data_IF_821951336288
#
_entry.id   IF_821951336288
#
_cell.length_a   1.000
_cell.length_b   1.000
_cell.length_c   1.000
_cell.angle_alpha   90.00
_cell.angle_beta   90.00
_cell.angle_gamma   90.00
#
_symmetry.space_group_name_H-M   'P 1'
#
loop_
_entity.id
_entity.type
_entity.pdbx_description
1 polymer ?
#
# COMPACT_ATOMS: atom_id res chain seq x y z
N UNK A 1 2.15 3.33 -18.17
CA UNK A 1 3.38 4.46 -17.87
C UNK A 1 3.67 3.35 -16.74
N UNK A 2 3.19 2.51 -15.78
CA UNK A 2 3.68 1.66 -14.71
C UNK A 2 5.09 1.33 -15.06
N UNK A 3 5.16 1.03 -16.39
CA UNK A 3 6.29 0.64 -16.66
C UNK A 3 7.69 1.57 -16.96
N UNK A 4 7.44 2.76 -17.33
CA UNK A 4 8.14 4.16 -17.38
C UNK A 4 8.52 4.65 -15.84
N UNK A 5 7.41 4.04 -14.88
CA UNK A 5 8.11 4.55 -13.75
C UNK A 5 9.42 3.70 -12.95
N UNK A 6 9.07 2.06 -13.53
CA UNK A 6 9.73 1.12 -13.46
C UNK A 6 11.12 1.98 -14.11
N UNK A 7 11.32 2.01 -15.27
CA UNK A 7 12.56 2.23 -15.56
C UNK A 7 13.13 3.30 -14.65
N UNK A 8 12.68 4.66 -14.66
CA UNK A 8 12.91 5.67 -13.97
C UNK A 8 13.38 5.08 -12.59
N UNK A 9 13.13 4.31 -11.87
CA UNK A 9 13.71 3.82 -10.76
C UNK A 9 14.36 2.81 -10.92
N UNK A 10 15.07 2.42 -12.08
CA UNK A 10 15.18 0.70 -12.24
C UNK A 10 16.92 0.40 -11.03
N UNK A 11 17.33 1.51 -11.07
CA UNK A 11 18.66 1.03 -10.54
C UNK A 11 18.21 0.64 -8.87
N UNK A 12 17.61 1.85 -8.23
CA UNK A 12 16.63 1.65 -7.22
C UNK A 12 16.07 0.02 -6.44
N UNK A 13 15.03 0.40 -7.75
CA UNK A 13 14.33 -1.00 -7.53
C UNK A 13 15.12 -2.28 -7.93
N UNK A 14 15.70 -2.46 -8.79
CA UNK A 14 16.93 -3.80 -8.81
C UNK A 14 17.56 -4.10 -7.49
N UNK A 15 17.66 -3.16 -6.37
CA UNK A 15 18.50 -4.21 -5.02
C UNK A 15 17.58 -3.86 -4.37
N UNK A 16 16.56 -3.34 -4.13
CA UNK A 16 15.23 -3.41 -3.15
C UNK A 16 15.00 -4.89 -3.92
N UNK A 17 14.51 -5.55 -5.19
CA UNK A 17 14.23 -6.65 -5.25
C UNK A 17 15.10 -7.50 -4.92
N UNK A 18 16.12 -7.59 -5.22
CA UNK A 18 17.32 -8.44 -4.85
C UNK A 18 17.09 -8.50 -3.63
N UNK A 19 16.62 -7.65 -2.43
CA UNK A 19 16.93 -7.86 -1.30
C UNK A 19 15.52 -8.31 -0.58
N UNK A 20 14.69 -8.29 -1.31
CA UNK A 20 13.31 -8.94 -1.29
C UNK A 20 12.80 -10.43 -1.73
N UNK A 21 13.73 -10.74 -2.72
CA UNK A 21 14.20 -11.99 -3.57
C UNK A 21 14.95 -12.98 -2.27
N UNK A 22 15.70 -12.25 -1.72
CA UNK A 22 16.85 -13.19 -0.73
C UNK A 22 16.20 -13.32 0.45
N UNK A 23 15.19 -12.78 1.19
CA UNK A 23 14.14 -12.75 2.03
C UNK A 23 13.20 -14.00 1.51
N UNK A 24 12.48 -14.10 0.55
CA UNK A 24 11.82 -14.84 0.17
C UNK A 24 12.09 -16.26 0.00
N UNK A 25 13.61 -16.73 -0.42
CA UNK A 25 14.81 -17.57 -0.52
C UNK A 25 14.33 -18.39 1.16
N UNK A 26 15.04 -17.61 1.96
CA UNK A 26 14.80 -17.87 3.62
C UNK A 26 13.50 -18.34 3.95
N UNK A 27 12.42 -18.35 3.54
CA UNK A 27 11.65 -18.87 3.56
C UNK A 27 10.70 -19.70 2.54
N UNK A 28 11.49 -19.92 1.82
CA UNK A 28 10.61 -20.72 0.58
C UNK A 28 9.50 -20.15 -0.25
N UNK A 29 9.16 -19.02 0.15
CA UNK A 29 8.39 -17.93 -0.83
C UNK A 29 8.26 -18.20 -2.37
N UNK A 30 7.77 -18.24 -2.67
CA UNK A 30 7.65 -18.16 -4.13
C UNK A 30 7.69 -16.62 -4.75
N UNK A 31 8.56 -16.83 -5.91
CA UNK A 31 9.32 -15.38 -6.27
C UNK A 31 7.70 -14.67 -6.93
N UNK A 32 6.73 -15.48 -7.68
CA UNK A 32 5.61 -14.57 -7.92
C UNK A 32 4.44 -13.64 -7.07
N UNK A 33 4.59 -14.73 -5.86
CA UNK A 33 4.12 -13.97 -4.94
C UNK A 33 4.59 -12.91 -4.03
N UNK A 34 6.05 -12.07 -4.22
CA UNK A 34 7.09 -11.06 -3.45
C UNK A 34 6.94 -9.90 -4.93
N UNK A 35 6.64 -10.43 -6.30
CA UNK A 35 6.08 -9.30 -6.92
C UNK A 35 5.06 -8.18 -7.23
N UNK A 36 5.52 -6.87 -7.45
CA UNK A 36 4.43 -6.11 -7.14
C UNK A 36 4.88 -4.98 -7.97
N UNK A 37 3.88 -3.77 -8.25
CA UNK A 37 4.17 -2.79 -8.65
C UNK A 37 5.41 -1.64 -8.23
N UNK A 38 5.51 -2.19 -6.88
CA UNK A 38 6.76 -0.98 -5.56
C UNK A 38 6.65 -0.37 -5.81
N UNK A 39 5.03 0.51 -5.63
CA UNK A 39 4.50 1.92 -5.53
C UNK A 39 5.01 2.20 -4.01
N UNK A 40 4.79 1.91 -3.30
CA UNK A 40 5.41 2.27 -1.77
C UNK A 40 6.55 1.92 -1.38
N UNK A 41 7.72 1.72 -1.97
CA UNK A 41 9.12 1.29 -1.89
C UNK A 41 9.46 2.97 -2.79
N UNK A 42 8.89 3.11 -4.06
CA UNK A 42 9.46 4.22 -4.71
C UNK A 42 9.22 5.18 -4.12
N UNK A 43 7.30 5.58 -3.55
CA UNK A 43 7.08 6.77 -3.22
C UNK A 43 8.12 6.91 -1.85
N UNK A 44 8.45 6.28 -1.15
CA UNK A 44 9.31 6.37 -0.12
C UNK A 44 10.68 6.84 -0.39
N UNK A 45 11.10 6.26 -1.43
CA UNK A 45 12.16 7.04 -2.20
C UNK A 45 11.94 8.11 -2.82
N UNK A 46 11.40 8.66 -3.16
CA UNK A 46 10.91 10.15 -3.82
C UNK A 46 10.74 10.83 -2.58
N UNK A 47 10.13 10.58 -1.37
CA UNK A 47 10.28 11.68 -0.41
C UNK A 47 11.58 11.60 0.60
N UNK A 48 12.56 10.13 0.11
CA UNK A 48 13.65 10.20 0.90
C UNK A 48 14.32 11.32 0.19
N UNK A 49 14.46 11.78 -1.39
CA UNK A 49 15.44 12.33 -2.00
C UNK A 49 15.29 13.58 -1.79
N UNK A 50 13.96 14.23 -1.73
CA UNK A 50 13.20 15.36 -1.57
C UNK A 50 14.00 16.04 0.00
N UNK A 51 14.13 15.40 0.53
CA UNK A 51 14.80 15.13 2.00
C UNK A 51 16.17 15.02 2.33
N UNK A 52 16.93 14.87 0.86
CA UNK A 52 18.40 14.36 0.67
C UNK A 52 18.93 12.85 1.95
N UNK A 53 18.16 12.32 2.19
CA UNK A 53 17.94 10.91 2.40
C UNK A 53 19.30 10.33 1.77
N UNK A 54 20.10 9.53 2.38
CA UNK A 54 21.34 8.78 1.62
C UNK A 54 20.08 7.37 1.14
N UNK A 55 20.75 7.25 -0.23
CA UNK A 55 19.90 6.35 -0.34
C UNK A 55 19.97 4.40 0.16
N UNK A 56 21.23 4.46 0.57
CA UNK A 56 21.46 2.99 1.78
C UNK A 56 20.01 3.04 2.52
N UNK A 57 19.81 4.28 2.98
CA UNK A 57 18.22 4.54 4.21
C UNK A 57 17.10 4.37 3.18
N UNK A 58 17.51 4.68 2.42
CA UNK A 58 16.13 4.48 1.65
C UNK A 58 15.27 3.59 0.67
N UNK A 59 16.64 2.21 0.87
CA UNK A 59 16.25 1.48 0.42
C UNK A 59 15.97 0.53 1.82
N UNK A 60 16.58 0.91 2.82
CA UNK A 60 16.04 -0.12 4.03
C UNK A 60 15.03 0.28 4.39
N UNK A 61 14.52 1.50 4.84
CA UNK A 61 12.75 2.15 4.50
C UNK A 61 12.23 1.76 3.36
N UNK A 62 12.27 1.93 2.14
CA UNK A 62 11.70 0.57 1.23
C UNK A 62 11.44 -0.56 1.28
N UNK A 63 12.58 -1.32 2.05
CA UNK A 63 11.94 -2.65 1.89
C UNK A 63 11.43 -2.58 3.36
N UNK A 64 11.23 -2.47 4.15
CA UNK A 64 10.69 -2.49 5.52
C UNK A 64 8.85 -2.30 4.78
N UNK A 65 8.31 -1.01 4.49
CA UNK A 65 7.23 -0.99 3.76
C UNK A 65 6.62 -1.87 2.71
N UNK A 66 7.74 -2.37 2.12
CA UNK A 66 7.07 -3.49 0.96
C UNK A 66 7.19 -5.19 1.59
N UNK A 67 8.05 -5.28 2.89
CA UNK A 67 7.86 -6.59 3.79
C UNK A 67 6.48 -6.30 4.44
N UNK A 68 6.00 -4.89 5.48
CA UNK A 68 4.85 -4.77 5.65
C UNK A 68 3.89 -5.39 4.79
N UNK A 69 3.58 -4.95 3.46
CA UNK A 69 2.62 -4.83 2.94
C UNK A 69 2.76 -6.63 2.04
N UNK A 70 3.69 -7.01 2.27
CA UNK A 70 4.58 -8.27 1.65
C UNK A 70 3.33 -9.38 2.63
N UNK A 71 3.64 -9.03 4.38
CA UNK A 71 3.27 -9.83 5.09
C UNK A 71 1.47 -9.73 5.44
N UNK A 72 1.04 -8.08 4.99
CA UNK A 72 -0.26 -8.38 4.92
C UNK A 72 -1.15 -9.26 3.84
N UNK A 73 -0.39 -8.98 2.82
CA UNK A 73 -0.96 -9.98 1.81
C UNK A 73 -0.78 -11.57 1.93
N UNK A 74 -0.07 -12.08 2.48
CA UNK A 74 -0.02 -13.56 2.92
C UNK A 74 -1.31 -14.20 4.20
N UNK A 75 -1.42 -12.89 4.93
CA UNK A 75 -2.59 -12.85 6.15
C UNK A 75 -3.96 -12.77 5.18
N UNK A 76 -4.17 -11.82 4.64
CA UNK A 76 -5.19 -11.57 3.64
C UNK A 76 -5.48 -13.00 3.37
N UNK A 77 -4.71 -13.50 2.27
CA UNK A 77 -5.02 -14.65 1.54
C UNK A 77 -5.63 -16.03 2.20
N UNK A 78 -5.02 -15.88 3.57
CA UNK A 78 -5.18 -16.82 4.76
C UNK A 78 -7.15 -16.81 4.95
N UNK A 79 -7.33 -15.01 5.28
CA UNK A 79 -8.54 -14.90 5.92
C UNK A 79 -9.09 -14.99 4.37
N UNK A 80 -9.32 -14.63 3.48
CA UNK A 80 -10.37 -14.58 2.54
C UNK A 80 -10.21 -16.03 1.79
N UNK A 81 -9.31 -16.74 2.59
CA UNK A 81 -9.19 -18.24 1.88
C UNK A 81 -9.25 -18.03 0.48
N UNK A 82 -8.31 -17.82 -0.26
CA UNK A 82 -8.08 -17.32 -1.66
C UNK A 82 -7.23 -18.86 -2.19
N UNK A 83 -7.20 -18.86 -3.26
CA UNK A 83 -6.59 -19.88 -4.13
C UNK A 83 -5.23 -19.69 -4.44
N UNK A 84 -5.65 -18.49 -5.75
CA UNK A 84 -5.00 -17.93 -5.91
C UNK A 84 -3.97 -16.49 -6.09
N UNK A 85 -3.00 -16.26 -6.45
CA UNK A 85 -2.25 -14.62 -6.70
C UNK A 85 -1.39 -15.02 -7.50
N UNK A 86 -1.90 -13.63 -8.69
CA UNK A 86 -0.75 -13.48 -9.43
C UNK A 86 -0.10 -14.71 -10.73
N UNK A 87 -1.02 -15.34 -10.78
CA UNK A 87 -1.03 -16.55 -11.44
C UNK A 87 -0.41 -18.26 -10.91
N UNK A 88 -0.53 -17.58 -9.58
CA UNK A 88 0.62 -18.81 -8.52
C UNK A 88 -0.79 -19.13 -7.76
N UNK A 89 -0.52 -20.40 -7.05
CA UNK A 89 -1.15 -20.74 -5.34
C UNK A 89 -0.85 -19.82 -4.41
N UNK A 90 -1.48 -19.25 -3.96
CA UNK A 90 -1.20 -18.77 -2.74
C UNK A 90 -0.39 -19.73 -1.32
N UNK A 91 0.49 -19.03 -0.64
CA UNK A 91 1.25 -19.60 0.28
C UNK A 91 0.34 -20.76 1.28
N UNK A 92 -0.23 -20.37 1.61
CA UNK A 92 -1.19 -21.36 2.70
C UNK A 92 -1.40 -23.02 1.59
N UNK A 93 -1.47 -22.79 0.54
CA UNK A 93 -2.34 -23.49 -0.92
C UNK A 93 -0.74 -24.61 -1.13
N UNK A 94 0.49 -24.07 -0.17
CA UNK A 94 2.11 -24.76 -0.88
C UNK A 94 2.29 -24.98 0.53
N UNK A 95 2.43 -24.28 1.78
CA UNK A 95 2.38 -24.48 3.43
C UNK A 95 1.62 -24.74 4.07
N UNK A 96 1.32 -25.67 5.31
CA UNK A 96 0.55 -25.25 6.09
C UNK A 96 0.62 -24.45 6.73
N UNK A 97 -0.93 -23.38 6.43
CA UNK A 97 -1.35 -22.40 7.32
C UNK A 97 -0.75 -22.05 8.45
N UNK A 98 -0.66 -22.71 9.17
CA UNK A 98 0.12 -22.10 10.67
C UNK A 98 1.36 -21.48 10.05
N UNK A 99 2.17 -22.42 9.49
CA UNK A 99 3.34 -21.99 9.06
C UNK A 99 3.45 -20.57 7.78
N UNK A 100 2.47 -20.49 7.23
CA UNK A 100 2.00 -19.26 6.43
C UNK A 100 1.79 -17.69 7.57
N UNK A 101 1.25 -18.33 8.44
CA UNK A 101 0.96 -17.56 9.69
C UNK A 101 2.37 -16.54 10.32
N UNK A 102 2.95 -17.65 10.59
CA UNK A 102 3.93 -17.33 11.21
C UNK A 102 5.31 -16.98 10.06
N UNK A 103 5.22 -16.92 8.89
CA UNK A 103 5.99 -16.56 8.16
C UNK A 103 5.14 -14.79 8.36
N UNK A 104 4.23 -14.18 8.26
CA UNK A 104 3.70 -13.32 7.49
C UNK A 104 4.18 -12.48 9.10
N UNK A 105 4.05 -12.88 10.13
CA UNK A 105 4.51 -12.41 11.76
C UNK A 105 6.21 -12.25 11.82
N UNK A 106 6.99 -13.00 11.34
CA UNK A 106 8.18 -12.96 10.65
C UNK A 106 8.54 -11.37 9.97
N UNK A 107 8.12 -11.15 8.88
CA UNK A 107 8.05 -10.39 7.88
C UNK A 107 7.42 -8.86 8.27
N UNK A 108 6.57 -9.03 9.49
CA UNK A 108 6.35 -7.64 9.89
C UNK A 108 7.00 -7.38 10.92
N UNK A 109 7.73 -8.41 12.30
CA UNK A 109 8.66 -8.15 13.41
C UNK A 109 9.74 -8.12 12.27
N UNK A 110 10.47 -8.60 11.49
CA UNK A 110 11.38 -8.05 10.71
C UNK A 110 11.34 -6.57 9.98
N UNK A 111 10.35 -6.26 9.32
CA UNK A 111 10.43 -5.19 8.80
C UNK A 111 10.73 -4.30 9.69
N UNK A 112 9.69 -4.24 10.95
CA UNK A 112 10.00 -3.15 12.31
C UNK A 112 11.24 -3.04 13.01
N UNK A 113 12.03 -4.56 13.13
CA UNK A 113 13.55 -4.37 13.15
C UNK A 113 14.65 -3.71 12.32
N UNK A 114 13.84 -3.74 11.09
CA UNK A 114 15.21 -3.11 10.52
C UNK A 114 15.24 -1.37 10.21
N UNK A 115 14.09 -0.91 10.80
CA UNK A 115 14.02 0.35 11.06
C UNK A 115 14.13 0.98 12.61
N UNK A 116 14.45 0.01 13.39
CA UNK A 116 14.29 0.48 14.72
C UNK A 116 15.19 1.74 15.03
N UNK A 117 15.87 2.13 14.42
CA UNK A 117 17.05 3.37 14.74
C UNK A 117 16.57 4.59 14.30
N UNK A 118 15.33 3.85 13.59
CA UNK A 118 14.58 5.66 12.97
C UNK A 118 13.50 5.67 13.86
N UNK A 119 13.39 6.47 15.08
CA UNK A 119 12.42 6.43 15.84
C UNK A 119 11.29 6.87 15.43
N UNK A 120 11.31 7.97 14.87
CA UNK A 120 9.76 8.81 14.29
C UNK A 120 9.31 7.49 13.35
N UNK A 121 9.77 7.02 11.98
CA UNK A 121 9.36 6.32 11.34
C UNK A 121 9.04 5.15 12.23
N UNK A 122 9.97 4.31 12.74
CA UNK A 122 9.45 3.36 13.65
C UNK A 122 7.82 3.37 14.08
N UNK A 123 7.74 4.66 14.73
CA UNK A 123 6.66 4.63 15.68
C UNK A 123 5.57 4.74 14.52
N UNK A 124 5.66 5.60 13.25
CA UNK A 124 4.65 5.70 12.77
C UNK A 124 4.24 4.60 11.59
N UNK A 125 5.33 3.46 11.23
CA UNK A 125 4.95 2.38 10.81
C UNK A 125 4.32 1.28 11.65
N UNK A 126 4.88 1.42 13.11
CA UNK A 126 4.21 0.58 13.95
C UNK A 126 2.54 0.72 13.94
N UNK A 127 2.18 2.27 13.71
CA UNK A 127 0.95 2.70 13.71
C UNK A 127 0.53 2.26 12.85
N UNK A 128 0.88 2.42 11.47
CA UNK A 128 -0.07 2.18 10.28
C UNK A 128 -0.46 0.40 10.77
N UNK A 129 0.95 -0.67 11.18
CA UNK A 129 0.39 -1.76 11.06
C UNK A 129 -0.37 -2.43 12.24
N UNK A 130 -1.06 -1.51 13.12
CA UNK A 130 -1.91 -1.13 14.36
C UNK A 130 -2.90 -1.16 13.65
N UNK A 131 -2.84 0.26 12.68
CA UNK A 131 -4.60 0.61 12.11
C UNK A 131 -4.89 -0.45 10.75
N UNK A 132 -3.73 -1.25 10.69
CA UNK A 132 -3.85 -2.32 9.36
C UNK A 132 -4.12 -3.50 9.35
N UNK A 133 -4.03 -3.77 10.94
CA UNK A 133 -4.80 -4.78 11.45
C UNK A 133 -6.40 -4.38 12.13
N UNK A 134 -6.57 -3.35 12.69
CA UNK A 134 -8.01 -2.80 12.96
C UNK A 134 -8.70 -2.70 12.14
N UNK A 135 -8.18 -2.43 10.74
CA UNK A 135 -9.47 -2.61 9.68
C UNK A 135 -9.52 -3.72 9.38
N UNK A 136 -8.64 -4.65 8.93
CA UNK A 136 -8.75 -5.99 8.88
C UNK A 136 -9.70 -6.48 9.93
N UNK A 137 -9.33 -6.53 11.22
CA UNK A 137 -10.55 -7.18 12.02
C UNK A 137 -11.95 -6.81 12.11
N UNK A 138 -12.04 -5.05 11.89
CA UNK A 138 -13.51 -4.41 11.29
C UNK A 138 -14.50 -4.83 9.95
N UNK A 139 -13.12 -5.38 8.60
CA UNK A 139 -13.67 -6.02 7.71
C UNK A 139 -14.43 -7.64 8.30
N UNK A 140 -13.74 -8.38 8.71
CA UNK A 140 -14.20 -9.33 9.17
C UNK A 140 -14.88 -9.92 10.07
N UNK A 141 -15.57 -8.75 10.84
CA UNK A 141 -16.50 -8.61 12.10
C UNK A 141 -17.72 -8.04 11.68
N UNK A 142 -17.43 -6.25 11.08
CA UNK A 142 -18.64 -5.42 11.12
C UNK A 142 -19.32 -5.80 9.55
N UNK A 143 -20.34 -5.87 9.11
CA UNK A 143 -21.03 -5.54 8.12
C UNK A 143 -21.09 -4.22 7.43
N UNK A 144 -20.30 -4.34 6.66
CA UNK A 144 -20.00 -3.16 5.76
C UNK A 144 -21.19 -3.12 4.87
N UNK A 145 -22.09 -2.46 4.50
CA UNK A 145 -23.46 -1.63 3.99
C UNK A 145 -23.42 -0.44 3.65
N UNK A 146 -22.51 0.59 4.10
CA UNK A 146 -22.20 2.28 3.64
C UNK A 146 -21.09 2.58 3.30
N UNK A 147 -21.10 3.59 3.09
CA UNK A 147 -19.79 4.60 2.69
C UNK A 147 -18.56 4.75 3.38
N UNK A 148 -19.13 5.25 4.69
CA UNK A 148 -18.55 5.71 6.09
C UNK A 148 -17.69 4.76 6.52
N UNK A 149 -18.11 3.19 6.54
CA UNK A 149 -17.46 2.41 7.00
C UNK A 149 -17.02 1.62 6.12
N UNK A 150 -16.71 1.61 4.58
CA UNK A 150 -15.97 1.02 3.88
C UNK A 150 -14.74 1.85 3.59
N UNK A 151 -15.20 3.43 3.78
CA UNK A 151 -14.27 4.76 3.46
C UNK A 151 -12.88 4.16 5.04
N UNK A 152 -13.44 4.02 6.23
CA UNK A 152 -12.57 3.60 7.61
C UNK A 152 -11.61 2.73 7.07
N UNK A 153 -12.86 1.37 6.56
CA UNK A 153 -11.42 0.14 6.63
C UNK A 153 -10.51 0.51 5.30
N UNK A 154 -10.67 1.37 4.00
CA UNK A 154 -9.86 1.28 3.16
C UNK A 154 -8.58 2.16 4.14
N UNK A 155 -9.27 3.22 4.98
CA UNK A 155 -8.26 4.15 4.97
C UNK A 155 -7.10 3.20 5.84
N UNK A 156 -7.77 2.63 6.72
CA UNK A 156 -6.97 1.68 7.83
C UNK A 156 -6.37 1.01 7.42
N UNK A 157 -6.69 -0.28 6.01
CA UNK A 157 -6.28 -1.54 5.78
C UNK A 157 -5.17 -0.75 4.38
N UNK A 158 -5.18 0.20 3.92
CA UNK A 158 -4.25 0.75 2.54
C UNK A 158 -3.99 2.06 3.05
N UNK A 159 -4.73 3.02 3.03
CA UNK A 159 -4.00 4.36 3.05
C UNK A 159 -2.99 4.99 4.09
N UNK A 160 -3.10 4.09 5.02
CA UNK A 160 -2.12 4.10 6.45
C UNK A 160 -0.85 3.85 5.84
N UNK A 161 -0.47 3.11 4.90
CA UNK A 161 1.19 2.78 4.63
C UNK A 161 1.26 3.61 3.64
N UNK A 162 0.51 3.90 2.69
CA UNK A 162 0.95 5.03 1.96
C UNK A 162 0.82 6.82 2.72
N UNK A 163 0.61 6.54 3.65
CA UNK A 163 0.74 8.07 4.58
C UNK A 163 2.40 7.85 5.31
N UNK A 164 2.52 6.49 5.64
CA UNK A 164 3.99 6.30 6.24
C UNK A 164 5.23 6.43 4.74
N UNK A 165 4.80 6.31 3.83
CA UNK A 165 5.57 5.93 2.16
C UNK A 165 5.81 7.77 1.95
N UNK A 166 4.72 8.37 1.69
CA UNK A 166 4.88 9.88 1.36
C UNK A 166 5.58 10.94 2.42
N UNK A 167 5.54 10.38 3.66
CA UNK A 167 5.70 11.19 5.32
C UNK A 167 7.54 10.32 5.13
N UNK A 168 7.97 9.79 5.41
CA UNK A 168 8.95 8.68 5.04
C UNK A 168 10.51 9.93 4.84
N UNK A 169 10.64 10.36 4.03
CA UNK A 169 12.16 11.65 3.86
C UNK A 169 12.23 12.48 5.35
N UNK A 170 10.51 13.22 5.37
CA UNK A 170 10.59 14.15 6.90
C UNK A 170 11.11 13.12 8.00
N UNK A 171 10.42 12.04 8.20
CA UNK A 171 10.09 11.47 9.36
C UNK A 171 11.92 10.97 9.40
N UNK A 172 12.52 10.30 8.36
CA UNK A 172 14.03 10.05 8.67
C UNK A 172 15.10 11.35 8.55
N UNK A 173 14.65 12.54 8.15
CA UNK A 173 14.92 13.79 8.59
C UNK A 173 14.70 14.55 9.81
N UNK A 174 13.97 13.77 11.24
CA UNK A 174 13.69 14.14 12.27
C UNK A 174 12.42 15.33 12.28
N UNK A 175 11.35 15.51 11.69
CA UNK A 175 10.30 15.68 11.94
C UNK A 175 9.32 15.12 11.12
N UNK A 176 7.87 15.54 11.63
CA UNK A 176 6.92 15.15 11.29
C UNK A 176 5.88 15.96 10.02
N UNK A 177 5.79 15.56 8.86
CA UNK A 177 4.97 16.61 7.55
C UNK A 177 3.25 16.19 7.95
N UNK A 178 2.62 16.72 8.53
CA UNK A 178 1.42 16.87 7.97
C UNK A 178 0.21 16.73 7.24
N UNK A 179 1.24 17.44 5.92
CA UNK A 179 1.13 17.49 4.48
C UNK A 179 1.39 16.44 3.89
N UNK A 180 3.05 15.97 3.96
CA UNK A 180 2.77 14.94 3.10
C UNK A 180 2.21 13.71 3.55
N UNK A 181 1.42 13.70 4.92
CA UNK A 181 0.90 12.52 5.24
C UNK A 181 -0.19 12.67 5.14
N UNK A 182 -1.06 13.65 4.49
CA UNK A 182 -2.38 13.92 4.38
C UNK A 182 -2.38 13.56 2.51
N UNK A 183 -1.60 13.95 1.95
CA UNK A 183 -1.68 13.66 0.58
C UNK A 183 -1.25 12.01 0.16
N UNK A 184 -0.48 11.55 1.33
CA UNK A 184 -0.10 10.06 1.46
C UNK A 184 -1.71 9.01 1.26
N UNK A 185 -2.27 9.96 2.57
CA UNK A 185 -3.48 9.37 2.89
C UNK A 185 -4.32 9.02 1.83
N UNK A 186 -5.01 10.72 1.08
CA UNK A 186 -5.68 11.08 0.00
C UNK A 186 -5.52 9.90 -1.66
N UNK A 187 -3.94 10.10 -1.45
CA UNK A 187 -3.33 9.22 -2.83
C UNK A 187 -3.71 7.32 -2.25
N UNK A 188 -3.35 7.06 -0.91
CA UNK A 188 -4.18 5.59 -0.79
C UNK A 188 -5.19 5.35 -0.69
N UNK A 189 -6.13 6.30 -0.73
CA UNK A 189 -7.38 6.16 -0.55
C UNK A 189 -8.02 6.10 -1.83
N UNK A 190 -7.69 6.69 -2.90
CA UNK A 190 -7.81 6.94 -4.21
C UNK A 190 -7.48 5.62 -5.22
N UNK A 191 -6.07 4.77 -4.80
CA UNK A 191 -5.28 3.99 -4.71
C UNK A 191 -6.51 2.92 -4.88
N UNK A 192 -6.92 2.57 -3.46
CA UNK A 192 -7.71 1.29 -3.24
C UNK A 192 -9.37 1.40 -4.06
N UNK A 193 -10.16 2.65 -4.11
CA UNK A 193 -11.21 2.97 -5.05
C UNK A 193 -11.03 2.39 -5.98
N UNK A 194 -9.50 2.75 -6.56
CA UNK A 194 -9.35 2.71 -8.11
C UNK A 194 -9.34 0.81 -8.42
N UNK A 195 -8.61 0.24 -7.49
CA UNK A 195 -8.29 -0.96 -7.47
C UNK A 195 -9.44 -1.86 -7.34
N UNK A 196 -10.91 -1.35 -6.67
CA UNK A 196 -12.04 -2.03 -6.17
C UNK A 196 -13.02 -1.64 -7.89
N UNK A 197 -12.95 -0.74 -8.60
CA UNK A 197 -13.27 -0.30 -9.69
C UNK A 197 -12.60 -1.25 -10.83
N UNK A 198 -11.33 -1.70 -10.98
CA UNK A 198 -11.13 -2.52 -11.75
C UNK A 198 -11.47 -4.23 -11.27
N UNK A 199 -11.58 -4.08 -10.26
CA UNK A 199 -11.65 -5.87 -9.69
C UNK A 199 -13.20 -5.90 -9.66
N UNK A 200 -14.30 -5.03 -9.94
CA UNK A 200 -15.82 -4.88 -9.71
C UNK A 200 -16.24 -6.34 -9.98
N UNK A 201 -16.44 -6.98 -11.40
CA UNK A 201 -16.72 -8.01 -11.75
C UNK A 201 -16.09 -9.47 -10.40
N UNK A 202 -14.76 -9.02 -10.75
CA UNK A 202 -14.50 -10.16 -9.99
C UNK A 202 -14.57 -10.52 -8.49
N UNK A 203 -14.74 -8.93 -7.88
CA UNK A 203 -15.36 -8.71 -6.57
C UNK A 203 -16.76 -9.13 -6.20
N UNK A 204 -17.29 -9.65 -6.93
CA UNK A 204 -18.70 -10.17 -6.17
C UNK A 204 -18.94 -10.25 -5.15
N UNK A 205 -19.81 -9.50 -4.62
CA UNK A 205 -20.38 -9.98 -2.86
C UNK A 205 -19.69 -9.50 -2.03
N UNK A 206 -18.43 -8.99 -2.20
CA UNK A 206 -17.53 -7.99 -1.75
C UNK A 206 -18.16 -6.65 -1.52
N UNK A 207 -17.73 -6.14 -0.17
CA UNK A 207 -18.29 -4.74 -0.24
C UNK A 207 -17.35 -3.85 -0.45
N UNK A 208 -17.13 -3.55 -1.44
CA UNK A 208 -16.24 -2.51 -2.06
C UNK A 208 -17.27 -1.56 -2.35
N UNK A 209 -16.77 -0.02 -2.55
CA UNK A 209 -17.91 0.93 -2.93
C UNK A 209 -18.35 0.89 -3.88
N UNK A 210 -18.16 0.98 -5.17
CA UNK A 210 -18.60 0.35 -6.17
C UNK A 210 -20.38 -0.35 -6.32
N UNK A 211 -19.83 -1.80 -5.11
CA UNK A 211 -21.15 -2.42 -5.02
C UNK A 211 -21.87 -2.38 -4.09
N UNK A 212 -21.32 -1.22 -2.91
CA UNK A 212 -21.87 -0.36 -1.96
C UNK A 212 -23.46 0.54 -2.60
N UNK A 213 -22.77 1.23 -3.50
CA UNK A 213 -23.43 2.45 -4.41
C UNK A 213 -24.79 1.21 -5.30
N UNK A 214 -24.00 0.36 -6.06
CA UNK A 214 -25.31 -0.29 -6.78
C UNK A 214 -26.35 -0.80 -5.56
N UNK A 215 -26.16 -1.05 -4.45
CA UNK A 215 -27.39 -1.97 -3.80
C UNK A 215 -27.74 -0.39 -3.04
N UNK A 216 -27.35 0.26 -2.97
CA UNK A 216 -28.20 1.93 -2.84
C UNK A 216 -29.01 2.21 -3.92
N UNK A 217 -29.35 1.62 -5.12
CA UNK A 217 -29.72 2.21 -6.36
C UNK A 217 -28.81 3.38 -7.36
N UNK A 218 -27.39 2.95 -7.27
CA UNK A 218 -26.70 4.10 -8.23
C UNK A 218 -26.97 3.12 -9.51
N UNK A 219 -26.99 4.09 -10.94
CA UNK A 219 -27.25 3.86 -11.80
C UNK A 219 -25.90 3.39 -12.44
N UNK A 220 -25.15 4.13 -12.25
CA UNK A 220 -23.60 3.75 -12.89
C UNK A 220 -22.44 3.73 -11.67
N UNK A 221 -22.54 2.78 -10.51
CA UNK A 221 -21.85 2.79 -9.44
C UNK A 221 -20.22 3.09 -9.59
N UNK A 222 -19.40 2.55 -10.78
CA UNK A 222 -18.16 2.72 -11.09
C UNK A 222 -17.65 4.08 -11.38
N UNK A 223 -19.05 4.95 -12.50
CA UNK A 223 -18.44 6.21 -12.46
C UNK A 223 -18.09 7.29 -10.99
N UNK A 224 -18.72 6.53 -10.39
CA UNK A 224 -19.22 7.37 -9.02
C UNK A 224 -18.61 7.43 -8.09
N UNK A 225 -17.95 6.07 -8.36
CA UNK A 225 -16.90 5.48 -7.36
C UNK A 225 -15.30 5.93 -8.06
N UNK A 226 -15.43 6.29 -9.33
CA UNK A 226 -13.76 7.00 -10.00
C UNK A 226 -14.14 8.33 -9.71
N UNK A 227 -15.21 9.36 -10.01
CA UNK A 227 -15.73 10.65 -9.14
C UNK A 227 -14.54 11.01 -7.90
N UNK A 228 -15.18 9.82 -7.15
CA UNK A 228 -14.71 9.60 -5.47
C UNK A 228 -13.27 9.69 -5.37
N UNK A 229 -12.53 8.66 -6.34
CA UNK A 229 -10.92 8.78 -6.67
C UNK A 229 -10.58 9.60 -7.00
N UNK A 230 -10.91 10.39 -8.56
CA UNK A 230 -10.43 11.92 -8.63
C UNK A 230 -10.15 13.11 -7.58
N UNK A 231 -11.70 12.72 -6.51
CA UNK A 231 -11.55 14.18 -4.77
C UNK A 231 -10.80 13.81 -4.47
N UNK A 232 -10.42 12.46 -4.01
CA UNK A 232 -9.25 12.56 -3.14
C UNK A 232 -7.36 12.50 -4.20
N UNK A 233 -7.51 12.26 -5.41
CA UNK A 233 -6.35 12.65 -6.27
C UNK A 233 -6.04 14.02 -5.97
N UNK A 234 -7.21 15.03 -6.35
CA UNK A 234 -6.41 16.06 -6.30
C UNK A 234 -6.67 16.78 -5.11
N UNK A 235 -7.21 16.16 -4.09
CA UNK A 235 -6.38 16.76 -2.49
C UNK A 235 -5.54 16.17 -2.51
N UNK A 236 -4.94 15.00 -2.73
CA UNK A 236 -3.26 14.59 -2.50
C UNK A 236 -2.19 16.20 -3.91
N UNK A 237 -2.79 16.01 -4.61
CA UNK A 237 -1.61 17.17 -5.78
C UNK A 237 -1.96 18.31 -4.81
N UNK A 238 -2.90 18.90 -4.66
CA UNK A 238 -3.37 20.01 -3.99
C UNK A 238 -1.79 20.28 -2.58
N UNK A 239 -2.08 18.95 -1.87
CA UNK A 239 -1.11 19.12 -0.82
C UNK A 239 0.67 19.06 -1.27
N UNK A 240 0.21 18.31 -2.29
CA UNK A 240 1.93 18.54 -2.61
C UNK A 240 2.42 19.33 -3.41
N UNK A 241 1.53 20.59 -3.94
CA UNK A 241 1.66 21.61 -5.09
C UNK A 241 1.96 22.65 -3.88
N UNK A 242 1.37 22.66 -2.80
CA UNK A 242 1.34 23.87 -1.86
C UNK A 242 3.20 23.65 -1.24
N UNK A 243 3.45 22.23 -0.99
CA UNK A 243 4.82 22.18 -0.63
C UNK A 243 5.75 22.00 -1.85
N UNK A 244 5.39 22.28 -3.28
CA UNK A 244 6.29 22.30 -4.16
C UNK A 244 7.00 20.92 -4.51
N UNK A 245 6.75 20.03 -4.36
CA UNK A 245 6.94 18.69 -4.28
C UNK A 245 5.81 17.77 -5.08
N UNK A 246 4.79 18.28 -6.18
CA UNK A 246 4.00 17.42 -6.98
C UNK A 246 5.08 17.32 -8.18
N UNK A 247 5.74 17.96 -8.92
CA UNK A 247 7.07 17.38 -10.11
C UNK A 247 7.39 16.45 -9.01
N UNK A 248 8.20 15.89 -8.16
CA UNK A 248 8.99 15.16 -8.00
C UNK A 248 7.71 13.86 -7.88
N UNK A 249 6.73 13.88 -7.65
CA UNK A 249 5.78 12.62 -8.17
C UNK A 249 4.87 12.64 -9.02
N UNK A 250 5.18 13.68 -10.13
CA UNK A 250 4.64 13.65 -11.56
C UNK A 250 3.91 12.53 -11.97
N UNK A 251 4.85 11.54 -11.90
CA UNK A 251 4.52 9.84 -13.03
C UNK A 251 3.86 9.27 -12.29
N UNK A 252 3.56 9.12 -10.64
CA UNK A 252 2.74 8.28 -9.71
C UNK A 252 1.73 8.95 -10.10
N UNK A 253 1.05 10.17 -10.40
CA UNK A 253 -0.64 10.61 -10.51
C UNK A 253 -0.98 10.76 -11.70
N UNK A 254 -0.02 11.09 -12.97
CA UNK A 254 -0.08 10.46 -14.33
C UNK A 254 -0.87 9.37 -14.37
N UNK A 255 0.23 8.20 -13.55
CA UNK A 255 -0.82 6.52 -13.77
C UNK A 255 -1.97 6.51 -13.02
N UNK A 256 -1.93 6.74 -12.05
CA UNK A 256 -3.08 7.49 -11.54
C UNK A 256 -4.34 7.72 -12.01
N UNK A 257 -4.14 9.04 -12.33
CA UNK A 257 -5.19 9.50 -13.90
C UNK A 257 -5.28 8.49 -14.80
N UNK A 258 -4.43 7.71 -15.82
CA UNK A 258 -4.92 6.72 -16.53
C UNK A 258 -6.05 5.89 -16.19
N UNK A 259 -6.07 5.58 -14.80
CA UNK A 259 -7.05 4.57 -14.27
C UNK A 259 -8.70 5.32 -13.75
N UNK A 260 -8.56 6.52 -13.63
CA UNK A 260 -9.96 7.68 -13.67
C UNK A 260 -10.37 7.40 -14.91
#
# INVERSE_FOLDING_TARGET
LIYKIREKFSDFLDELEKSLEREAENFNIPKYLIKGKRLRGIISYISGNIHKVPKKISLRVAYALEMVHGASLIHDDIMDNAETRRGGNVLNRILPTSTAVIIGDILFTKALREISEFPLFFRRLSNAVYEMALGQYVEDTVKISDEDTYLDVIYKKTATLYEVAFEAGALLSGFEDPILRDAGRMFGMAFQILDDCEDYLEDEGKPTLPHILESLGAKDPITLSKDKASFYLRGAEWNLERLGYLGEFWDLFEYMWERV
#
